data_IF_750403376373
#
_entry.id   IF_750403376373
#
_cell.length_a   1.000
_cell.length_b   1.000
_cell.length_c   1.000
_cell.angle_alpha   90.00
_cell.angle_beta   90.00
_cell.angle_gamma   90.00
#
_symmetry.space_group_name_H-M   'P 1'
#
loop_
_entity.id
_entity.type
_entity.pdbx_description
1 polymer ?
#
# COMPACT_ATOMS: atom_id res chain seq x y z
N UNK A 1 -14.72 -14.45 -19.69
CA UNK A 1 -15.19 -13.40 -18.81
C UNK A 1 -15.70 -12.92 -19.55
N UNK A 2 -17.13 -12.43 -19.23
CA UNK A 2 -18.15 -11.45 -19.84
C UNK A 2 -18.57 -10.72 -19.00
N UNK A 3 -17.61 -9.59 -19.24
CA UNK A 3 -18.08 -8.09 -18.47
C UNK A 3 -19.46 -7.55 -18.73
N UNK A 4 -19.57 -7.03 -17.95
CA UNK A 4 -21.35 -6.89 -17.44
C UNK A 4 -21.43 -5.38 -17.79
N UNK A 5 -20.40 -4.83 -16.66
CA UNK A 5 -20.35 -3.24 -16.34
C UNK A 5 -19.10 -2.38 -15.97
N UNK A 6 -18.76 -1.62 -16.95
CA UNK A 6 -17.39 -0.84 -16.75
C UNK A 6 -17.59 0.45 -15.65
N UNK A 7 -17.21 0.40 -14.59
CA UNK A 7 -17.72 1.53 -13.43
C UNK A 7 -16.54 2.11 -13.42
N UNK A 8 -17.02 3.58 -12.52
CA UNK A 8 -15.82 4.25 -11.76
C UNK A 8 -16.25 4.31 -10.55
N UNK A 9 -15.00 4.86 -9.58
CA UNK A 9 -15.35 5.31 -8.31
C UNK A 9 -16.12 6.03 -7.72
N UNK A 10 -16.37 6.83 -8.82
CA UNK A 10 -17.64 8.41 -8.07
C UNK A 10 -18.84 7.02 -8.23
N UNK A 11 -18.91 6.51 -9.79
CA UNK A 11 -20.47 5.48 -9.46
C UNK A 11 -20.42 4.62 -7.95
N UNK A 12 -19.30 4.00 -8.20
CA UNK A 12 -19.54 3.29 -6.92
C UNK A 12 -19.78 4.05 -5.73
N UNK A 13 -19.08 4.85 -5.72
CA UNK A 13 -19.70 5.67 -4.13
C UNK A 13 -21.03 6.49 -4.47
N UNK A 14 -21.71 6.85 -4.89
CA UNK A 14 -22.67 7.02 -5.56
C UNK A 14 -23.55 5.74 -4.89
N UNK A 15 -23.52 4.71 -5.38
CA UNK A 15 -24.37 3.82 -5.21
C UNK A 15 -24.35 3.30 -3.44
N UNK A 16 -23.02 3.31 -3.34
CA UNK A 16 -22.97 2.70 -1.96
C UNK A 16 -23.39 4.17 -0.30
N UNK A 17 -23.50 5.20 -1.05
CA UNK A 17 -24.68 6.90 -0.70
C UNK A 17 -26.20 6.04 -0.91
N UNK A 18 -26.67 5.25 -1.90
CA UNK A 18 -27.63 5.26 -1.89
C UNK A 18 -28.77 6.57 -3.19
N UNK A 19 -27.31 7.37 -3.71
CA UNK A 19 -28.16 8.48 -4.57
C UNK A 19 -27.98 7.83 -5.68
N UNK A 20 -27.74 6.71 -6.52
CA UNK A 20 -27.92 5.91 -7.48
C UNK A 20 -27.90 4.49 -7.74
N UNK A 21 -28.50 4.19 -8.77
CA UNK A 21 -28.84 2.19 -8.54
C UNK A 21 -27.81 2.01 -9.77
N UNK A 22 -27.49 0.86 -9.83
CA UNK A 22 -26.97 -0.21 -11.00
C UNK A 22 -28.22 -0.88 -11.64
N UNK A 23 -28.51 -1.18 -13.11
CA UNK A 23 -29.88 -2.00 -13.21
C UNK A 23 -29.14 -3.04 -13.03
N UNK A 24 -28.50 -3.86 -13.65
CA UNK A 24 -27.54 -5.25 -13.28
C UNK A 24 -27.70 -5.78 -11.80
N UNK A 25 -28.76 -6.57 -11.70
CA UNK A 25 -28.75 -7.17 -10.52
C UNK A 25 -27.72 -7.96 -9.36
N UNK A 26 -27.08 -8.30 -10.49
CA UNK A 26 -25.57 -9.60 -10.46
C UNK A 26 -24.39 -8.44 -9.98
N UNK A 27 -24.49 -7.11 -10.61
CA UNK A 27 -23.38 -5.91 -10.38
C UNK A 27 -23.80 -5.72 -8.89
N UNK A 28 -24.98 -5.28 -8.56
CA UNK A 28 -25.30 -4.64 -7.60
C UNK A 28 -24.98 -5.43 -6.05
N UNK A 29 -25.18 -7.15 -6.05
CA UNK A 29 -25.16 -8.01 -5.11
C UNK A 29 -23.15 -8.32 -5.26
N UNK A 30 -23.00 -8.08 -6.10
CA UNK A 30 -21.10 -8.21 -6.07
C UNK A 30 -20.50 -6.40 -5.20
N UNK A 31 -21.22 -5.73 -5.71
CA UNK A 31 -20.87 -4.30 -4.99
C UNK A 31 -20.72 -4.49 -3.66
N UNK A 32 -22.22 -5.22 -3.01
CA UNK A 32 -22.81 -5.41 -1.87
C UNK A 32 -21.55 -6.02 -1.13
N UNK A 33 -21.50 -7.48 -1.43
CA UNK A 33 -20.61 -8.26 -1.45
C UNK A 33 -18.94 -7.90 -0.70
N UNK A 34 -18.83 -7.21 -1.80
CA UNK A 34 -17.19 -6.53 -1.69
C UNK A 34 -17.05 -5.91 -1.05
N UNK A 35 -18.24 -4.52 -0.44
CA UNK A 35 -18.22 -3.65 0.51
C UNK A 35 -18.75 -4.66 2.04
N UNK A 36 -19.08 -5.39 1.96
CA UNK A 36 -19.32 -6.67 3.30
C UNK A 36 -17.64 -7.57 3.76
N UNK A 37 -17.10 -7.66 2.55
CA UNK A 37 -15.78 -8.01 2.74
C UNK A 37 -14.92 -7.04 3.44
N UNK A 38 -14.98 -5.90 2.49
CA UNK A 38 -13.79 -4.51 2.86
C UNK A 38 -14.14 -4.23 4.29
N UNK A 39 -15.47 -4.08 4.87
CA UNK A 39 -15.95 -3.81 6.10
C UNK A 39 -14.85 -5.17 7.00
N UNK A 40 -15.06 -6.12 7.06
CA UNK A 40 -14.15 -7.69 6.82
C UNK A 40 -12.51 -7.08 7.49
N UNK A 41 -12.03 -7.26 6.51
CA UNK A 41 -10.70 -6.47 5.98
C UNK A 41 -10.28 -5.45 6.74
N UNK A 42 -11.10 -4.51 6.96
CA UNK A 42 -10.74 -3.03 7.46
C UNK A 42 -10.51 -3.45 9.21
N UNK A 43 -11.63 -4.15 9.70
CA UNK A 43 -12.02 -4.62 11.16
C UNK A 43 -11.17 -5.21 11.59
N UNK A 44 -10.24 -6.26 10.38
CA UNK A 44 -8.51 -7.49 11.18
C UNK A 44 -7.52 -6.23 10.81
N UNK A 45 -8.05 -5.61 10.16
CA UNK A 45 -6.35 -4.63 9.96
C UNK A 45 -6.16 -3.34 11.16
N UNK A 46 -7.43 -2.90 11.35
CA UNK A 46 -7.71 -2.61 12.80
C UNK A 46 -6.89 -3.26 13.98
N UNK A 47 -7.79 -4.44 14.12
CA UNK A 47 -7.75 -5.16 15.03
C UNK A 47 -5.72 -5.71 15.13
N UNK A 48 -5.20 -5.94 13.91
CA UNK A 48 -3.90 -5.80 13.53
C UNK A 48 -2.92 -4.73 14.01
N UNK A 49 -3.57 -3.63 14.27
CA UNK A 49 -2.88 -2.47 14.03
C UNK A 49 -2.01 -1.78 13.08
N UNK A 50 -2.11 -2.08 12.12
CA UNK A 50 -1.76 -1.93 11.11
C UNK A 50 -1.91 -0.48 10.84
N UNK A 51 -0.77 0.03 9.75
CA UNK A 51 -0.28 1.57 10.40
C UNK A 51 -1.55 2.17 9.09
N UNK A 52 -1.86 3.75 9.90
CA UNK A 52 -2.80 4.34 9.31
C UNK A 52 -2.48 5.79 8.61
N UNK A 53 -1.41 5.70 6.79
CA UNK A 53 -1.19 6.79 6.75
C UNK A 53 -1.71 7.21 5.60
N UNK A 54 -2.29 8.50 5.92
CA UNK A 54 -3.20 8.95 4.91
C UNK A 54 -2.47 10.77 4.10
N UNK A 55 -1.84 10.14 3.27
CA UNK A 55 -1.05 11.78 2.75
C UNK A 55 -1.41 12.31 2.26
N UNK A 56 -1.76 13.91 2.63
CA UNK A 56 -3.01 14.46 1.71
C UNK A 56 -2.08 14.26 0.15
N UNK A 57 -2.65 13.77 -0.88
CA UNK A 57 -2.27 14.15 -2.30
C UNK A 57 -3.21 15.15 -3.01
N UNK A 58 -2.03 15.98 -3.50
CA UNK A 58 -2.48 16.76 -5.23
C UNK A 58 -3.04 16.52 -6.14
N UNK A 59 -3.68 16.92 -6.82
CA UNK A 59 -4.45 16.20 -8.05
C UNK A 59 -4.06 18.20 -8.69
N UNK A 60 -3.19 17.64 -9.57
CA UNK A 60 -2.60 18.88 -10.39
C UNK A 60 -3.49 18.70 -11.51
N UNK A 61 -4.28 19.41 -12.16
CA UNK A 61 -5.28 19.86 -13.05
C UNK A 61 -4.32 20.62 -14.56
N UNK A 62 -4.00 20.33 -15.16
CA UNK A 62 -3.28 21.29 -16.47
C UNK A 62 -4.31 21.14 -17.67
N UNK A 63 -4.19 22.61 -18.38
CA UNK A 63 -4.70 22.98 -19.74
C UNK A 63 -4.16 22.49 -20.80
N UNK A 64 -4.98 22.78 -21.88
CA UNK A 64 -4.71 22.45 -23.19
C UNK A 64 -3.04 22.68 -23.51
N UNK A 65 -2.73 23.47 -23.22
CA UNK A 65 -1.02 24.37 -23.00
C UNK A 65 0.10 23.02 -22.01
N UNK A 66 -0.33 22.35 -21.46
CA UNK A 66 0.40 22.06 -20.18
C UNK A 66 0.46 22.84 -19.20
N UNK A 67 -0.02 24.11 -19.17
CA UNK A 67 0.18 24.75 -17.77
C UNK A 67 -0.72 24.43 -16.92
N UNK A 68 -0.32 24.36 -15.55
CA UNK A 68 -1.16 24.62 -14.14
C UNK A 68 -2.32 25.17 -14.12
N UNK A 69 -3.63 24.97 -14.66
CA UNK A 69 -4.74 25.47 -14.15
C UNK A 69 -5.64 25.37 -12.38
N UNK A 70 -5.46 24.36 -11.96
CA UNK A 70 -6.17 24.31 -10.77
C UNK A 70 -5.19 23.30 -9.69
N UNK A 71 -4.93 23.24 -8.47
CA UNK A 71 -4.18 22.35 -7.73
C UNK A 71 -5.81 22.23 -6.74
N UNK A 72 -6.61 21.26 -6.93
CA UNK A 72 -7.05 20.40 -5.82
C UNK A 72 -6.66 19.55 -4.96
N UNK A 73 -7.16 18.76 -3.72
CA UNK A 73 -6.90 18.25 -2.80
C UNK A 73 -7.50 16.63 -3.22
N UNK A 74 -7.07 15.78 -3.10
CA UNK A 74 -7.86 14.37 -3.27
C UNK A 74 -8.67 14.24 -2.18
N UNK A 75 -10.15 13.58 -2.50
CA UNK A 75 -10.67 13.41 -1.56
C UNK A 75 -10.94 11.46 -1.52
N UNK A 76 -10.30 10.93 -0.63
CA UNK A 76 -10.86 9.74 -0.36
C UNK A 76 -11.90 9.03 -0.40
N UNK A 77 -12.09 8.37 -1.13
CA UNK A 77 -13.34 7.48 -1.40
C UNK A 77 -13.80 6.50 -1.02
N UNK A 78 -14.61 5.82 -0.19
CA UNK A 78 -15.01 3.99 -0.03
C UNK A 78 -14.64 3.50 -0.67
N UNK A 79 -14.97 3.85 -1.76
CA UNK A 79 -15.04 3.02 -3.44
C UNK A 79 -13.47 2.43 -3.47
N UNK A 80 -12.70 3.75 -3.35
CA UNK A 80 -11.39 3.44 -3.23
C UNK A 80 -10.64 1.92 -2.48
N UNK A 81 -11.19 1.83 -0.81
CA UNK A 81 -10.93 0.73 -0.08
C UNK A 81 -11.24 -0.32 -0.99
N UNK A 82 -12.58 -0.11 -0.83
CA UNK A 82 -12.64 -2.04 -2.02
C UNK A 82 -11.62 -2.33 -2.66
N UNK A 83 -11.62 -1.72 -3.59
CA UNK A 83 -10.47 -2.07 -4.38
C UNK A 83 -9.01 -2.35 -3.61
N UNK A 84 -8.50 -1.53 -2.73
CA UNK A 84 -7.65 -1.57 -1.82
C UNK A 84 -7.33 -2.78 -0.89
N UNK A 85 -8.65 -2.88 -0.50
CA UNK A 85 -8.19 -4.45 0.24
C UNK A 85 -8.40 -5.08 0.06
N UNK A 86 -9.27 -5.47 -1.41
CA UNK A 86 -9.11 -6.79 -2.02
C UNK A 86 -7.73 -7.21 -2.95
N UNK A 87 -6.81 -5.74 -3.31
CA UNK A 87 -5.88 -5.85 -3.38
C UNK A 87 -4.78 -6.57 -2.25
N UNK A 88 -4.62 -6.27 -1.63
CA UNK A 88 -4.17 -6.54 -0.31
C UNK A 88 -4.47 -7.83 -0.45
N UNK A 89 -6.02 -8.35 0.22
CA UNK A 89 -6.13 -9.80 0.10
C UNK A 89 -5.20 -10.83 -1.04
N UNK A 90 -5.05 -10.07 -1.77
CA UNK A 90 -4.76 -11.27 -3.06
C UNK A 90 -3.60 -11.14 -3.14
N UNK A 91 -2.52 -10.19 -2.74
CA UNK A 91 -1.10 -10.01 -2.56
C UNK A 91 -0.69 -10.97 -1.34
N UNK A 92 -1.41 -11.07 -0.59
CA UNK A 92 -1.40 -11.86 0.89
C UNK A 92 -1.08 -13.05 0.63
N UNK A 93 -2.55 -13.59 -0.15
CA UNK A 93 -2.73 -14.94 -0.21
C UNK A 93 -1.41 -15.42 -1.35
N UNK A 94 -1.11 -14.32 -2.28
CA UNK A 94 -0.21 -14.53 -3.15
C UNK A 94 1.25 -15.05 -2.60
N UNK A 95 1.74 -14.30 -1.48
CA UNK A 95 3.03 -14.45 -0.57
C UNK A 95 2.69 -15.88 0.34
N UNK A 96 1.41 -15.96 0.42
CA UNK A 96 1.32 -16.99 1.20
C UNK A 96 1.42 -18.62 0.37
N UNK A 97 1.20 -18.51 -1.12
CA UNK A 97 1.23 -19.93 -1.29
C UNK A 97 2.79 -20.13 -2.19
N UNK A 98 3.12 -18.51 -2.22
CA UNK A 98 4.52 -18.44 -2.37
C UNK A 98 5.40 -19.06 -1.42
N UNK A 99 5.58 -19.04 -0.26
CA UNK A 99 6.12 -19.21 0.92
C UNK A 99 5.74 -20.57 1.49
N UNK A 100 4.34 -21.30 1.45
CA UNK A 100 3.95 -22.64 1.56
C UNK A 100 4.22 -23.40 0.61
N UNK A 101 4.17 -23.62 -0.46
CA UNK A 101 4.32 -24.42 -1.42
C UNK A 101 5.56 -24.24 -2.57
N UNK A 102 6.52 -23.16 -2.46
CA UNK A 102 7.67 -22.67 -3.38
C UNK A 102 8.93 -23.14 -2.67
N UNK A 103 8.79 -22.44 -1.18
CA UNK A 103 10.04 -22.00 -1.01
C UNK A 103 10.62 -20.99 -1.49
N UNK A 104 10.40 -20.44 -2.39
CA UNK A 104 11.10 -19.76 -3.20
C UNK A 104 9.89 -17.90 -3.42
N UNK A 105 10.43 -16.87 -3.05
CA UNK A 105 9.21 -15.93 -3.05
C UNK A 105 10.23 -14.83 -3.71
N UNK A 106 8.90 -14.04 -4.00
CA UNK A 106 9.30 -12.26 -4.27
C UNK A 106 8.45 -11.47 -3.34
N UNK A 107 9.05 -11.27 -2.13
CA UNK A 107 8.26 -10.71 -1.07
C UNK A 107 8.33 -8.64 -1.40
N UNK A 108 7.34 -8.36 -0.77
CA UNK A 108 7.27 -6.51 -0.60
C UNK A 108 7.66 -6.74 1.06
N UNK A 109 9.20 -6.45 1.56
CA UNK A 109 9.05 -6.33 2.67
C UNK A 109 9.16 -5.36 3.52
N UNK A 110 9.03 -4.65 4.49
CA UNK A 110 9.16 -3.39 5.12
C UNK A 110 9.34 -3.62 6.60
N UNK A 111 10.60 -3.40 6.59
CA UNK A 111 11.44 -3.68 7.95
C UNK A 111 11.05 -2.80 9.07
N UNK A 112 11.15 -2.98 9.97
CA UNK A 112 10.74 -2.31 11.68
C UNK A 112 11.67 -0.45 11.46
N UNK A 113 11.11 0.36 11.97
CA UNK A 113 11.97 1.89 12.19
C UNK A 113 13.35 1.60 12.78
N UNK A 114 14.48 2.11 12.18
CA UNK A 114 15.63 2.81 13.38
C UNK A 114 15.63 2.75 14.21
N UNK A 115 15.95 2.30 15.46
CA UNK A 115 15.93 2.84 16.90
C UNK A 115 16.26 4.26 17.24
N UNK A 116 17.35 4.70 16.34
CA UNK A 116 17.53 5.66 17.16
C UNK A 116 16.81 7.32 16.23
N UNK A 117 15.95 6.93 15.38
CA UNK A 117 14.67 7.35 14.71
C UNK A 117 13.29 7.51 15.57
N UNK A 118 13.52 6.02 15.97
CA UNK A 118 12.30 5.79 17.29
C UNK A 118 12.84 6.91 18.36
N UNK A 119 13.91 6.91 19.09
CA UNK A 119 14.33 7.28 19.85
C UNK A 119 13.91 9.29 19.95
N UNK A 120 14.16 9.71 18.28
CA UNK A 120 14.42 10.82 17.89
C UNK A 120 12.44 11.78 18.02
N UNK A 121 11.73 10.36 17.70
CA UNK A 121 10.43 11.15 17.48
C UNK A 121 9.67 10.86 18.88
N UNK A 122 10.25 9.96 20.15
CA UNK A 122 9.84 9.56 21.49
C UNK A 122 10.39 11.18 21.65
N UNK A 123 11.06 11.77 21.70
CA UNK A 123 11.33 13.16 22.24
C UNK A 123 10.95 14.43 21.21
N UNK A 124 10.62 14.36 20.24
CA UNK A 124 10.10 15.16 19.38
C UNK A 124 8.41 15.17 19.64
N UNK A 125 7.71 14.03 20.20
CA UNK A 125 6.45 13.16 20.29
C UNK A 125 6.36 13.97 21.90
N UNK A 126 7.16 14.05 22.81
CA UNK A 126 7.19 14.16 24.22
C UNK A 126 6.53 12.70 24.43
N UNK A 127 6.86 11.92 24.51
CA UNK A 127 5.76 10.24 24.46
C UNK A 127 6.22 10.05 26.23
N UNK A 128 5.18 9.93 26.92
CA UNK A 128 5.48 9.90 28.37
C UNK A 128 6.63 8.56 28.66
N UNK A 129 7.10 8.43 29.04
CA UNK A 129 8.15 7.24 29.44
C UNK A 129 7.44 6.57 30.95
N UNK A 130 6.12 5.70 30.64
CA UNK A 130 5.65 4.93 31.73
C UNK A 130 6.76 3.81 32.24
N UNK A 131 7.63 4.40 33.87
CA UNK A 131 8.39 3.27 34.57
C UNK A 131 8.42 1.87 34.49
N UNK A 132 9.23 1.17 33.58
CA UNK A 132 8.94 -0.25 33.59
C UNK A 132 8.04 -0.62 32.34
N UNK A 133 7.99 0.45 31.28
CA UNK A 133 7.22 -0.50 30.18
C UNK A 133 7.81 0.20 28.99
N UNK A 134 8.37 -0.84 28.46
CA UNK A 134 9.13 -0.29 26.56
C UNK A 134 8.05 0.06 25.86
N UNK A 135 7.88 0.80 25.09
CA UNK A 135 6.65 0.76 24.10
C UNK A 135 7.73 0.21 22.77
N UNK A 136 6.93 -1.43 22.27
CA UNK A 136 7.63 -1.39 21.07
C UNK A 136 7.74 -0.23 20.12
N UNK A 137 8.08 -0.88 18.52
CA UNK A 137 7.98 0.08 17.49
C UNK A 137 6.58 1.01 17.41
N UNK A 138 5.59 -0.16 17.05
CA UNK A 138 4.39 -0.31 16.75
C UNK A 138 3.82 0.81 17.33
N UNK A 139 3.97 0.81 18.50
CA UNK A 139 3.43 1.50 19.95
C UNK A 139 3.86 2.85 19.27
N UNK A 140 5.00 2.51 19.41
CA UNK A 140 5.82 4.41 19.29
C UNK A 140 4.86 5.06 17.56
N UNK A 141 4.70 4.24 16.71
CA UNK A 141 4.63 5.13 15.93
C UNK A 141 3.05 5.09 15.58
N UNK A 142 2.42 5.06 15.99
CA UNK A 142 0.35 4.34 15.95
C UNK A 142 0.10 5.84 17.04
N UNK A 143 1.34 5.92 18.25
CA UNK A 143 1.22 6.90 19.05
C UNK A 143 1.19 8.21 18.77
N UNK A 144 2.49 8.63 17.93
CA UNK A 144 2.87 9.72 16.94
C UNK A 144 2.02 9.87 16.01
N UNK A 145 1.22 9.19 15.38
CA UNK A 145 0.22 9.14 13.69
C UNK A 145 -0.92 9.94 14.37
N UNK A 146 -0.86 9.14 15.82
CA UNK A 146 -2.68 9.86 16.63
C UNK A 146 -2.47 10.82 17.19
N UNK A 147 -1.23 11.66 17.18
CA UNK A 147 -1.33 12.84 17.96
C UNK A 147 -0.87 13.45 17.18
N UNK A 148 -0.48 13.46 15.84
CA UNK A 148 -0.23 14.15 15.02
C UNK A 148 -1.45 14.26 14.30
N UNK A 149 -2.58 13.33 13.38
CA UNK A 149 -3.17 13.38 13.63
C UNK A 149 -3.93 14.49 14.30
N UNK A 150 -4.29 14.29 15.53
CA UNK A 150 -5.44 15.15 16.53
C UNK A 150 -5.24 16.49 16.25
N UNK A 151 -4.03 16.63 16.41
CA UNK A 151 -3.74 18.33 16.26
C UNK A 151 -3.40 19.02 15.32
N UNK A 152 -3.72 18.02 13.69
CA UNK A 152 -3.57 18.34 12.49
C UNK A 152 -2.34 18.95 12.30
N UNK A 153 -1.56 18.26 12.59
CA UNK A 153 -0.09 18.58 12.32
C UNK A 153 0.55 17.75 11.31
N UNK A 154 0.43 18.30 10.44
CA UNK A 154 1.36 17.75 8.98
C UNK A 154 2.81 17.67 9.15
N UNK A 155 3.84 18.47 9.94
CA UNK A 155 5.23 18.23 10.16
C UNK A 155 5.12 16.61 10.60
N UNK A 156 4.47 16.69 11.61
CA UNK A 156 4.81 15.69 12.60
C UNK A 156 4.28 14.10 11.79
N UNK A 157 3.06 14.41 10.96
CA UNK A 157 3.46 13.62 9.73
C UNK A 157 4.60 12.67 9.10
N UNK A 158 4.98 14.18 8.79
CA UNK A 158 6.20 14.18 7.69
C UNK A 158 7.17 12.83 8.56
N UNK A 159 7.56 13.36 9.58
CA UNK A 159 8.72 13.29 10.37
C UNK A 159 8.23 11.65 10.57
N UNK A 160 7.10 11.00 10.97
CA UNK A 160 6.95 9.59 11.04
C UNK A 160 7.09 8.98 10.28
N UNK A 161 6.23 9.89 9.06
CA UNK A 161 6.65 9.04 7.65
C UNK A 161 8.55 8.47 7.36
N UNK A 162 9.37 9.50 7.37
CA UNK A 162 10.78 9.81 7.59
C UNK A 162 11.58 8.73 8.37
N UNK A 163 10.76 8.50 9.28
CA UNK A 163 11.14 7.39 10.39
C UNK A 163 11.35 6.15 10.08
N UNK A 164 10.17 5.94 9.47
CA UNK A 164 9.82 4.51 8.93
C UNK A 164 10.81 3.63 7.96
N UNK A 165 11.42 2.58 7.79
CA UNK A 165 11.91 2.24 6.67
C UNK A 165 11.55 1.97 5.73
N UNK A 166 11.94 2.02 4.24
CA UNK A 166 11.26 1.84 2.89
C UNK A 166 10.70 0.42 2.84
N UNK A 167 10.10 0.38 1.85
CA UNK A 167 9.67 -1.00 1.66
C UNK A 167 10.25 -1.35 0.42
N UNK A 168 10.81 -2.48 0.39
CA UNK A 168 12.03 -3.34 -0.97
C UNK A 168 11.30 -4.65 -1.05
N UNK A 169 12.04 -4.87 -2.60
CA UNK A 169 11.54 -6.61 -3.13
C UNK A 169 12.82 -7.07 -2.40
N UNK A 170 12.44 -8.18 -2.01
CA UNK A 170 13.42 -9.29 -1.47
C UNK A 170 12.91 -11.23 -1.78
N UNK A 171 14.37 -11.85 -1.98
CA UNK A 171 13.35 -13.30 -2.02
C UNK A 171 13.90 -13.42 -0.41
N UNK A 172 13.75 -12.80 0.48
CA UNK A 172 13.93 -13.72 2.18
C UNK A 172 12.29 -12.05 2.56
N UNK A 173 11.69 -13.46 3.32
CA UNK A 173 11.04 -13.04 3.97
C UNK A 173 10.62 -11.97 5.42
N UNK A 174 10.46 -11.04 5.53
CA UNK A 174 10.86 -10.00 6.26
C UNK A 174 9.71 -9.74 7.33
N UNK A 175 8.70 -9.80 6.65
CA UNK A 175 7.49 -9.47 6.58
C UNK A 175 7.16 -7.67 6.13
N UNK A 176 6.15 -7.29 6.77
CA UNK A 176 5.53 -6.09 6.30
C UNK A 176 5.12 -5.00 7.83
N UNK A 177 6.19 -4.16 8.32
CA UNK A 177 6.13 -3.50 9.37
C UNK A 177 4.72 -2.75 9.33
N UNK A 178 4.73 -1.84 8.50
CA UNK A 178 3.17 -0.94 7.87
C UNK A 178 2.21 -1.61 7.75
N UNK A 179 1.94 -2.62 6.98
CA UNK A 179 0.58 -3.35 7.04
C UNK A 179 0.32 -4.07 7.67
N UNK A 180 1.71 -4.81 9.22
CA UNK A 180 1.77 -5.51 9.93
C UNK A 180 1.02 -7.06 9.67
N UNK A 181 1.73 -7.60 8.70
CA UNK A 181 1.72 -8.87 7.79
C UNK A 181 3.26 -9.87 8.10
N UNK A 182 3.09 -11.20 8.32
CA UNK A 182 4.12 -11.79 8.37
C UNK A 182 4.62 -12.17 7.11
N UNK A 183 3.93 -11.88 5.67
CA UNK A 183 4.22 -12.27 4.34
C UNK A 183 3.43 -11.20 3.78
N UNK A 184 4.41 -10.59 3.16
CA UNK A 184 3.36 -10.07 1.86
C UNK A 184 4.19 -9.87 0.53
N UNK A 185 3.52 -10.01 -0.99
CA UNK A 185 4.00 -9.63 -2.14
C UNK A 185 3.32 -9.18 -2.94
N UNK A 186 3.70 -8.20 -4.33
CA UNK A 186 2.84 -7.73 -5.03
C UNK A 186 2.57 -8.26 -5.83
N UNK A 187 1.24 -8.70 -6.40
CA UNK A 187 0.53 -9.71 -7.29
C UNK A 187 -0.26 -9.25 -8.47
N UNK A 188 -0.80 -7.94 -7.84
CA UNK A 188 -2.33 -7.48 -8.59
C UNK A 188 -1.53 -6.38 -9.38
N UNK A 189 -0.61 -6.15 -10.20
CA UNK A 189 -0.34 -5.39 -11.00
C UNK A 189 1.03 -5.58 -11.87
N UNK A 190 1.23 -6.76 -12.59
CA UNK A 190 1.99 -7.25 -13.44
C UNK A 190 2.38 -6.58 -14.99
N UNK A 191 1.11 -5.66 -15.09
CA UNK A 191 1.00 -4.93 -16.27
C UNK A 191 2.65 -3.96 -16.27
N UNK A 192 2.40 -3.27 -14.97
CA UNK A 192 3.18 -2.47 -14.43
C UNK A 192 4.47 -1.93 -13.61
N UNK A 193 4.00 -3.75 -12.98
CA UNK A 193 5.57 -3.95 -11.67
C UNK A 193 6.00 -5.33 -12.65
N UNK A 194 7.38 -5.26 -12.63
CA UNK A 194 8.23 -6.24 -13.19
C UNK A 194 7.82 -7.08 -11.80
N UNK A 195 8.01 -7.14 -10.21
CA UNK A 195 8.33 -8.02 -9.73
C UNK A 195 6.93 -8.78 -9.61
N UNK A 196 5.86 -8.10 -9.45
CA UNK A 196 4.14 -9.14 -9.59
C UNK A 196 4.45 -10.12 -10.97
N UNK A 197 4.92 -9.50 -12.10
CA UNK A 197 4.80 -10.71 -13.65
C UNK A 197 6.06 -11.58 -12.74
N UNK A 198 6.85 -11.64 -11.98
CA UNK A 198 7.96 -12.95 -11.52
C UNK A 198 7.25 -13.83 -10.51
N UNK A 199 5.48 -12.77 -9.68
CA UNK A 199 5.07 -13.76 -9.04
C UNK A 199 4.25 -14.86 -9.89
N UNK A 200 3.84 -13.88 -10.66
CA UNK A 200 2.61 -14.78 -11.56
C UNK A 200 3.80 -16.12 -12.32
N UNK A 201 4.71 -15.57 -13.05
CA UNK A 201 5.54 -16.99 -13.06
C UNK A 201 6.01 -17.76 -12.05
N UNK A 202 5.97 -17.40 -10.87
CA UNK A 202 6.69 -18.32 -10.41
C UNK A 202 5.41 -19.18 -9.75
N UNK A 203 4.14 -18.81 -9.52
CA UNK A 203 2.76 -19.04 -8.95
C UNK A 203 2.22 -20.54 -10.69
N UNK A 204 2.35 -19.86 -11.58
CA UNK A 204 2.00 -20.68 -12.70
C UNK A 204 2.98 -21.80 -12.93
N UNK A 205 4.02 -21.46 -12.84
CA UNK A 205 5.16 -23.01 -13.13
C UNK A 205 4.82 -23.80 -11.81
N UNK A 206 4.12 -23.47 -10.50
CA UNK A 206 3.72 -24.28 -9.79
C UNK A 206 2.87 -25.24 -9.80
N UNK A 207 1.42 -24.12 -10.16
CA UNK A 207 0.44 -24.66 -10.87
C UNK A 207 0.58 -25.80 -12.08
N UNK A 208 1.24 -25.79 -12.86
CA UNK A 208 1.42 -26.58 -13.95
C UNK A 208 2.30 -27.47 -13.77
N UNK A 209 2.80 -27.66 -12.55
CA UNK A 209 4.18 -28.69 -12.26
C UNK A 209 5.14 -28.53 -12.62
N UNK A 210 5.24 -27.77 -13.47
CA UNK A 210 6.70 -27.09 -14.14
C UNK A 210 8.10 -26.92 -13.59
N UNK A 211 9.18 -27.37 -12.81
CA UNK A 211 10.74 -27.19 -12.62
C UNK A 211 10.60 -25.75 -12.76
N UNK A 212 10.77 -24.91 -11.28
CA UNK A 212 11.26 -23.58 -11.64
C UNK A 212 12.76 -23.38 -11.85
N UNK A 213 12.94 -22.70 -12.82
CA UNK A 213 14.31 -22.52 -13.81
C UNK A 213 14.72 -21.33 -13.21
N UNK A 214 13.97 -20.57 -12.48
CA UNK A 214 14.93 -19.36 -12.27
C UNK A 214 16.00 -19.65 -11.06
N UNK A 215 16.87 -19.27 -10.62
CA UNK A 215 17.57 -19.85 -9.39
C UNK A 215 17.11 -18.33 -8.31
N UNK A 216 17.71 -18.67 -7.11
CA UNK A 216 17.12 -17.38 -5.97
C UNK A 216 17.80 -16.28 -6.34
N UNK A 217 19.21 -16.24 -6.50
CA UNK A 217 20.12 -15.56 -6.86
C UNK A 217 19.91 -14.67 -7.89
N UNK A 218 19.41 -14.74 -8.96
CA UNK A 218 18.80 -14.26 -10.17
C UNK A 218 17.73 -13.71 -9.44
N UNK A 219 16.53 -14.16 -8.99
CA UNK A 219 15.30 -13.71 -8.53
C UNK A 219 15.80 -12.38 -7.44
N UNK A 220 16.98 -12.30 -6.25
CA UNK A 220 17.49 -11.06 -6.00
C UNK A 220 17.95 -10.08 -6.16
N UNK A 221 19.00 -10.54 -7.24
CA UNK A 221 19.26 -9.09 -8.57
C UNK A 221 18.00 -8.49 -8.73
N UNK A 222 17.13 -9.34 -9.84
CA UNK A 222 15.57 -8.94 -9.99
C UNK A 222 14.70 -7.76 -9.06
N UNK A 223 15.02 -8.46 -7.38
CA UNK A 223 14.10 -7.89 -6.54
C UNK A 223 15.15 -5.97 -6.68
N UNK A 224 16.21 -6.52 -6.31
CA UNK A 224 17.37 -5.41 -5.78
C UNK A 224 16.78 -4.23 -7.26
N UNK A 225 16.89 -4.66 -8.27
CA UNK A 225 17.03 -3.84 -9.63
C UNK A 225 15.61 -3.29 -9.42
N UNK A 226 14.50 -3.79 -9.35
CA UNK A 226 13.25 -3.49 -9.40
C UNK A 226 13.49 -2.37 -8.29
N UNK A 227 13.51 -2.78 -6.79
CA UNK A 227 13.78 -1.26 -5.87
C UNK A 227 14.64 -0.27 -6.09
N UNK A 228 15.77 -0.05 -6.62
CA UNK A 228 15.97 0.88 -7.34
C UNK A 228 15.73 1.70 -7.99
N UNK A 229 15.03 1.09 -9.45
CA UNK A 229 14.41 1.51 -10.30
C UNK A 229 12.66 2.26 -9.88
N UNK A 230 12.44 1.64 -9.22
CA UNK A 230 11.37 1.98 -8.50
C UNK A 230 11.58 3.63 -7.63
N UNK A 231 12.75 3.22 -6.51
CA UNK A 231 13.13 4.73 -6.29
C UNK A 231 13.33 5.63 -7.26
N UNK A 232 13.93 5.56 -8.26
CA UNK A 232 14.24 6.07 -9.07
C UNK A 232 13.12 6.80 -10.04
N UNK A 233 12.07 6.42 -9.96
CA UNK A 233 11.41 6.59 -10.77
C UNK A 233 9.79 7.94 -10.08
N UNK A 234 9.96 7.00 -8.15
CA UNK A 234 9.42 7.90 -7.74
C UNK A 234 9.99 9.26 -7.41
N UNK A 235 10.99 9.97 -7.40
CA UNK A 235 12.13 10.70 -7.31
C UNK A 235 11.67 11.73 -8.74
N UNK A 236 11.88 11.18 -9.52
CA UNK A 236 11.75 11.80 -10.85
C UNK A 236 10.17 12.39 -10.80
N UNK A 237 9.32 11.49 -10.66
CA UNK A 237 7.80 11.98 -10.28
C UNK A 237 7.46 12.60 -9.17
N UNK A 238 8.25 13.10 -8.18
CA UNK A 238 7.83 14.03 -7.39
C UNK A 238 8.80 15.07 -7.88
N UNK A 239 10.10 15.32 -8.55
CA UNK A 239 10.76 16.47 -8.89
C UNK A 239 9.66 17.22 -9.90
N UNK A 240 8.95 16.14 -11.04
CA UNK A 240 8.24 16.84 -11.98
C UNK A 240 7.00 17.70 -10.99
N UNK A 241 6.12 16.63 -10.23
CA UNK A 241 5.40 17.36 -9.20
C UNK A 241 5.52 18.80 -8.53
N UNK A 242 6.88 18.96 -8.01
CA UNK A 242 7.62 20.19 -7.34
C UNK A 242 7.82 21.24 -8.31
N UNK A 243 7.74 21.21 -9.74
CA UNK A 243 8.06 22.27 -10.49
C UNK A 243 6.82 22.54 -11.08
N UNK A 244 5.81 21.72 -10.73
CA UNK A 244 4.61 22.32 -11.49
C UNK A 244 3.71 23.04 -10.64
N UNK A 245 3.95 22.83 -8.81
CA UNK A 245 3.70 23.14 -8.00
C UNK A 245 4.17 24.71 -7.62
N UNK A 246 5.51 24.59 -7.98
CA UNK A 246 6.20 26.08 -8.17
C UNK A 246 5.30 27.05 -9.25
N UNK A 247 5.24 26.23 -10.47
CA UNK A 247 4.87 27.15 -11.44
C UNK A 247 3.41 27.86 -11.26
N UNK A 248 2.36 27.64 -10.76
CA UNK A 248 1.06 27.65 -9.97
C UNK A 248 1.40 28.95 -9.18
#
# INVERSE_FOLDING_TARGET
INSKERLTYNQVEKYLKKSSNFKHAGVRNSINNLKDLTNLRLKLRYQRKALEINPKEAIIKLSKNKEVKNIAMKKPLFAHKLVEESMLLANESAAEFMHDRLNLGVYRIHEDPDPSKLEALKKHFKIPLKVGKKLSPLEVINFCLNKASKNNDDTGQILVLQSLARAEYSTNNLGHFGLQLKQYSHFTSPIRRYPDLLVHRLINSSLANKKIQTRKNELQDDCETSSMLERRAEKASRQVEQVLICSY
#
